data_IF_011027721982
#
_entry.id   IF_011027721982
#
_cell.length_a   1.000
_cell.length_b   1.000
_cell.length_c   1.000
_cell.angle_alpha   90.00
_cell.angle_beta   90.00
_cell.angle_gamma   90.00
#
_symmetry.space_group_name_H-M   'P 1'
#
loop_
_entity.id
_entity.type
_entity.pdbx_description
1 polymer ?
#
# COMPACT_ATOMS: atom_id res chain seq x y z
N UNK A 1 13.12 -1.90 -14.51
CA UNK A 1 12.19 -2.54 -13.96
C UNK A 1 12.18 -1.71 -13.13
N UNK A 2 10.87 -0.53 -13.25
CA UNK A 2 10.77 0.70 -11.85
C UNK A 2 10.56 0.21 -10.97
N UNK A 3 11.65 0.74 -10.23
CA UNK A 3 11.81 0.00 -8.24
C UNK A 3 10.22 -0.34 -7.76
N UNK A 4 9.84 -1.07 -7.28
CA UNK A 4 8.53 -0.96 -6.44
C UNK A 4 8.84 -0.35 -5.35
N UNK A 5 9.84 0.09 -4.88
CA UNK A 5 9.91 0.99 -3.50
C UNK A 5 9.38 2.36 -3.59
N UNK A 6 8.76 2.83 -3.00
CA UNK A 6 8.18 4.33 -2.35
C UNK A 6 9.32 5.10 -1.82
N UNK A 7 9.64 6.58 -2.66
CA UNK A 7 10.67 6.72 -1.99
C UNK A 7 10.71 7.31 -0.48
N UNK A 8 9.37 7.25 -0.10
CA UNK A 8 8.80 8.29 0.85
C UNK A 8 8.30 6.79 2.39
N UNK A 9 8.52 5.49 1.58
CA UNK A 9 8.27 4.57 2.90
C UNK A 9 9.46 3.30 2.72
N UNK A 10 10.17 3.35 3.81
CA UNK A 10 11.11 2.08 4.27
C UNK A 10 9.77 1.11 4.85
N UNK A 11 10.72 0.03 3.95
CA UNK A 11 9.72 -1.35 5.30
C UNK A 11 10.96 -2.52 5.28
N UNK A 12 11.52 -2.65 6.72
CA UNK A 12 12.36 -3.70 6.93
C UNK A 12 11.71 -5.00 7.99
N UNK A 13 11.84 -5.82 7.10
CA UNK A 13 11.70 -7.08 7.79
C UNK A 13 12.33 -7.60 9.39
N UNK A 14 11.74 -7.47 10.78
CA UNK A 14 12.31 -7.57 11.41
C UNK A 14 12.51 -8.61 12.04
N UNK A 15 11.49 -9.77 11.82
CA UNK A 15 11.18 -11.26 12.42
C UNK A 15 10.12 -11.97 11.80
N UNK A 16 9.83 -13.27 12.05
CA UNK A 16 8.71 -14.31 11.41
C UNK A 16 9.22 -14.93 12.79
N UNK A 17 7.41 -15.18 12.98
CA UNK A 17 7.36 -16.54 14.00
C UNK A 17 7.24 -17.75 13.26
N UNK A 18 7.92 -17.59 11.81
CA UNK A 18 8.20 -18.86 11.39
C UNK A 18 8.88 -19.00 10.14
N UNK A 19 9.69 -19.78 9.57
CA UNK A 19 10.62 -19.69 8.67
C UNK A 19 9.72 -19.14 7.08
N UNK A 20 10.23 -18.02 6.34
CA UNK A 20 10.05 -17.43 4.88
C UNK A 20 10.70 -18.67 3.99
N UNK A 21 9.58 -19.82 3.15
CA UNK A 21 9.97 -20.69 2.85
C UNK A 21 10.66 -20.05 0.91
N UNK A 22 9.77 -19.02 0.94
CA UNK A 22 10.25 -18.22 -0.27
C UNK A 22 9.38 -16.95 -0.28
N UNK A 23 9.96 -15.62 -0.99
CA UNK A 23 9.22 -14.41 -1.44
C UNK A 23 9.10 -14.49 -3.02
N UNK A 24 7.91 -13.52 -3.03
CA UNK A 24 7.85 -12.83 -4.66
C UNK A 24 7.37 -11.69 -4.74
N UNK A 25 8.33 -11.33 -4.73
CA UNK A 25 8.11 -9.33 -4.00
C UNK A 25 7.65 -9.26 -2.76
N UNK A 26 6.52 -8.59 -2.37
CA UNK A 26 5.99 -8.74 -1.28
C UNK A 26 4.73 -10.05 -0.71
N UNK A 27 4.92 -11.00 -1.43
CA UNK A 27 3.90 -12.16 -1.33
C UNK A 27 5.46 -12.91 0.14
N UNK A 28 5.15 -13.73 0.72
CA UNK A 28 6.10 -14.45 1.50
C UNK A 28 5.05 -16.13 1.27
N UNK A 29 5.66 -16.73 1.29
CA UNK A 29 5.20 -18.40 1.46
C UNK A 29 5.34 -18.99 2.73
N UNK A 30 4.80 -19.22 3.66
CA UNK A 30 5.35 -19.88 4.88
C UNK A 30 4.62 -21.56 4.65
N UNK A 31 5.16 -22.41 5.59
CA UNK A 31 5.39 -23.58 5.81
C UNK A 31 4.13 -23.94 7.14
N UNK A 32 3.08 -24.56 7.66
CA UNK A 32 2.76 -24.22 8.54
C UNK A 32 2.86 -25.97 9.64
N UNK A 33 3.13 -26.86 8.28
CA UNK A 33 2.98 -28.17 8.81
C UNK A 33 1.98 -28.59 8.95
N UNK A 34 1.14 -29.75 9.52
CA UNK A 34 0.01 -30.70 9.89
C UNK A 34 -0.55 -30.34 11.29
N UNK A 35 -1.81 -30.09 11.32
CA UNK A 35 -2.15 -29.50 12.39
C UNK A 35 -3.41 -30.66 13.20
N UNK A 36 -3.32 -31.03 14.23
CA UNK A 36 -4.14 -31.52 15.00
C UNK A 36 -5.67 -31.10 15.00
N UNK A 37 -6.53 -31.71 15.04
CA UNK A 37 -8.10 -31.16 15.32
C UNK A 37 -7.90 -30.56 16.16
N UNK A 38 -8.63 -28.96 15.90
CA UNK A 38 -8.40 -28.47 17.16
C UNK A 38 -7.14 -27.39 17.65
N UNK A 39 -6.21 -27.58 16.99
CA UNK A 39 -4.85 -26.82 17.38
C UNK A 39 -5.05 -25.67 16.23
N UNK A 40 -4.29 -24.52 16.60
CA UNK A 40 -4.21 -23.10 16.03
C UNK A 40 -2.21 -22.73 16.02
N UNK A 41 -2.62 -22.41 14.68
CA UNK A 41 -0.88 -21.90 14.59
C UNK A 41 -1.34 -20.66 14.55
N UNK A 42 -0.49 -19.14 14.73
CA UNK A 42 -0.10 -17.95 14.63
C UNK A 42 0.81 -17.91 13.80
N UNK A 43 1.06 -17.34 12.58
CA UNK A 43 1.97 -16.38 11.72
C UNK A 43 1.77 -15.22 12.13
N UNK A 44 3.27 -14.81 12.86
CA UNK A 44 3.75 -12.66 13.15
C UNK A 44 4.93 -12.78 11.99
N UNK A 45 4.31 -11.52 11.73
CA UNK A 45 5.44 -10.99 10.58
C UNK A 45 5.76 -9.59 10.97
N UNK A 46 7.12 -9.37 11.34
CA UNK A 46 7.20 -7.85 12.02
C UNK A 46 8.12 -7.02 10.97
N UNK A 47 7.70 -5.86 10.94
CA UNK A 47 8.40 -4.59 10.22
C UNK A 47 8.36 -3.59 10.81
N UNK A 48 9.86 -3.22 11.06
CA UNK A 48 9.93 -1.46 11.19
C UNK A 48 9.64 -1.06 9.71
N UNK A 49 8.80 -0.12 9.63
CA UNK A 49 7.77 0.95 9.21
C UNK A 49 8.49 2.51 9.36
N UNK A 50 9.25 2.95 8.29
CA UNK A 50 9.83 4.53 8.33
C UNK A 50 8.78 5.25 7.19
N UNK A 51 8.10 6.37 7.83
CA UNK A 51 7.06 6.92 6.28
C UNK A 51 7.95 8.34 7.05
N UNK A 52 7.83 8.92 5.33
CA UNK A 52 8.28 10.34 5.76
C UNK A 52 7.65 11.12 4.61
N UNK A 53 7.11 12.32 5.46
CA UNK A 53 6.48 13.65 4.35
C UNK A 53 6.82 13.84 2.90
N UNK A 54 6.00 14.39 2.46
CA UNK A 54 6.33 14.32 0.92
C UNK A 54 6.26 15.61 0.37
N UNK A 55 6.59 16.86 0.25
CA UNK A 55 6.17 17.83 -0.84
C UNK A 55 6.77 17.97 -2.22
N UNK A 56 6.66 17.97 -2.68
CA UNK A 56 7.43 18.40 -4.20
C UNK A 56 6.56 19.88 -4.82
N UNK A 57 7.91 20.38 -4.62
CA UNK A 57 7.17 21.72 -4.96
C UNK A 57 7.99 22.58 -6.75
N UNK A 58 8.78 21.15 -7.19
CA UNK A 58 9.13 21.26 -8.34
C UNK A 58 8.38 20.80 -9.85
N UNK A 59 8.52 21.34 -11.05
CA UNK A 59 7.40 21.13 -11.67
C UNK A 59 8.05 20.57 -12.91
N UNK A 60 7.80 19.95 -13.76
CA UNK A 60 7.62 19.61 -14.88
C UNK A 60 6.78 19.02 -15.87
N UNK A 61 7.24 18.63 -17.15
CA UNK A 61 6.08 18.42 -17.99
C UNK A 61 5.19 17.26 -17.55
N UNK A 62 5.83 16.22 -16.94
CA UNK A 62 5.03 15.26 -16.59
C UNK A 62 4.64 15.65 -15.10
N UNK A 63 4.84 16.44 -14.01
CA UNK A 63 3.87 16.75 -12.71
C UNK A 63 2.93 17.48 -13.52
N UNK A 64 2.94 18.71 -14.47
CA UNK A 64 1.66 19.33 -14.78
C UNK A 64 0.74 18.42 -15.60
N UNK A 65 1.07 17.27 -16.74
CA UNK A 65 -0.30 16.18 -17.08
C UNK A 65 -0.38 15.63 -16.10
N UNK A 66 0.47 15.09 -15.05
CA UNK A 66 -0.28 14.80 -13.41
C UNK A 66 -1.39 15.09 -12.97
N UNK A 67 -1.34 16.49 -12.41
CA UNK A 67 -1.81 17.70 -12.28
C UNK A 67 -2.99 17.76 -12.97
N UNK A 68 -2.88 17.80 -14.22
CA UNK A 68 -4.40 17.61 -15.29
C UNK A 68 -5.01 16.44 -15.20
N UNK A 69 -4.52 15.69 -15.01
CA UNK A 69 -5.53 14.11 -14.44
C UNK A 69 -5.69 14.21 -13.31
N UNK A 70 -4.84 14.89 -12.03
CA UNK A 70 -5.81 15.03 -11.09
C UNK A 70 -7.15 15.64 -10.91
N UNK A 71 -6.88 17.00 -11.79
CA UNK A 71 -7.92 18.35 -11.58
C UNK A 71 -9.08 17.92 -12.41
N UNK A 72 -8.68 16.43 -13.45
CA UNK A 72 -10.16 16.31 -14.39
C UNK A 72 -10.73 14.80 -13.85
N UNK A 73 -9.92 14.30 -12.40
CA UNK A 73 -10.54 13.49 -12.16
C UNK A 73 -11.95 13.59 -11.29
N UNK A 74 -13.30 13.27 -11.01
CA UNK A 74 -14.21 13.49 -10.10
C UNK A 74 -14.14 13.35 -8.97
N UNK A 75 -14.56 14.13 -8.06
CA UNK A 75 -14.45 14.27 -6.33
C UNK A 75 -15.28 13.07 -6.26
N UNK A 76 -16.12 12.51 -6.39
CA UNK A 76 -16.69 11.16 -6.14
C UNK A 76 -16.67 9.74 -5.89
N UNK A 77 -16.81 9.13 -4.80
CA UNK A 77 -16.39 7.54 -5.39
C UNK A 77 -15.78 7.50 -3.99
N UNK A 78 -15.40 6.06 -3.93
CA UNK A 78 -14.60 5.13 -2.42
C UNK A 78 -13.06 5.50 -3.10
N UNK A 79 -11.85 5.48 -2.09
CA UNK A 79 -10.91 5.94 -2.19
C UNK A 79 -10.04 4.89 -3.61
N UNK A 80 -10.45 3.81 -3.29
CA UNK A 80 -9.73 3.01 -4.84
C UNK A 80 -10.44 2.87 -6.00
N UNK A 81 -11.55 3.84 -6.32
CA UNK A 81 -12.08 3.96 -7.38
C UNK A 81 -11.84 5.06 -7.61
N UNK A 82 -11.63 5.84 -6.93
CA UNK A 82 -10.31 7.37 -7.21
C UNK A 82 -9.32 7.08 -7.93
N UNK A 83 -8.85 6.79 -7.05
CA UNK A 83 -7.56 5.98 -7.34
C UNK A 83 -7.26 5.28 -8.98
N UNK A 84 -8.27 4.50 -9.65
CA UNK A 84 -7.86 3.64 -10.81
C UNK A 84 -8.38 5.42 -12.04
N UNK A 85 -9.46 5.64 -11.68
CA UNK A 85 -9.88 7.31 -12.36
C UNK A 85 -8.75 7.81 -12.69
N UNK A 86 -7.73 8.24 -11.63
CA UNK A 86 -6.68 8.82 -11.45
C UNK A 86 -5.14 8.29 -12.81
N UNK A 87 -5.28 7.06 -12.39
CA UNK A 87 -4.29 5.82 -13.06
C UNK A 87 -4.38 5.81 -14.30
N UNK A 88 -5.83 5.38 -14.68
CA UNK A 88 -6.16 5.31 -16.42
C UNK A 88 -6.05 6.92 -17.01
N UNK A 89 -6.55 8.04 -16.21
CA UNK A 89 -6.20 9.31 -16.84
C UNK A 89 -4.35 9.40 -17.26
N UNK A 90 -3.91 9.40 -16.29
CA UNK A 90 -2.37 9.94 -16.25
C UNK A 90 -1.85 8.62 -17.73
N UNK A 91 -1.90 7.33 -16.98
CA UNK A 91 -1.89 6.50 -18.44
C UNK A 91 -2.50 6.66 -19.71
N UNK A 92 -3.47 7.12 -19.84
CA UNK A 92 -4.01 7.90 -21.16
C UNK A 92 -3.08 9.40 -21.79
N UNK A 93 -2.80 9.78 -20.97
CA UNK A 93 -1.67 10.96 -21.25
C UNK A 93 -0.49 10.56 -21.07
N UNK A 94 0.15 9.35 -21.11
CA UNK A 94 1.34 9.12 -21.38
C UNK A 94 2.35 8.32 -20.60
N UNK A 95 1.69 8.94 -18.98
CA UNK A 95 2.53 8.61 -17.60
C UNK A 95 2.45 7.38 -17.17
N UNK A 96 3.35 7.24 -16.43
CA UNK A 96 3.39 5.77 -15.64
C UNK A 96 2.91 6.36 -14.38
N UNK A 97 1.76 5.03 -13.64
CA UNK A 97 1.13 5.81 -12.86
C UNK A 97 0.77 4.30 -12.20
N UNK A 98 0.21 3.85 -11.12
CA UNK A 98 0.22 2.94 -10.49
C UNK A 98 -1.17 3.28 -9.37
N UNK A 99 -1.87 2.07 -8.59
CA UNK A 99 -2.70 2.24 -7.54
C UNK A 99 -1.71 1.70 -6.47
N UNK A 100 -1.77 2.42 -5.17
CA UNK A 100 -1.13 1.93 -4.10
C UNK A 100 -2.02 1.18 -3.56
N UNK A 101 -2.10 0.45 -2.28
CA UNK A 101 -3.16 0.01 -0.97
C UNK A 101 -2.47 -0.53 0.12
N UNK A 102 -3.16 0.14 1.24
CA UNK A 102 -2.26 -0.15 2.39
C UNK A 102 -3.46 1.03 3.42
N UNK A 103 -2.67 1.28 4.25
CA UNK A 103 -3.23 1.57 5.70
C UNK A 103 -3.46 3.21 5.51
N UNK A 104 -4.41 4.03 6.28
CA UNK A 104 -4.07 5.67 6.07
C UNK A 104 -4.75 6.05 8.00
N UNK A 105 -4.44 7.27 8.11
CA UNK A 105 -5.25 7.52 9.50
C UNK A 105 -5.80 8.69 9.03
N UNK A 106 -7.46 9.16 9.89
CA UNK A 106 -7.61 10.55 9.67
C UNK A 106 -6.80 11.89 9.17
N UNK A 107 -7.26 12.44 8.56
CA UNK A 107 -6.60 13.48 7.98
C UNK A 107 -5.64 14.86 9.04
N UNK A 108 -5.63 14.51 10.20
CA UNK A 108 -4.67 15.09 11.37
C UNK A 108 -4.40 13.98 12.43
N UNK A 109 -2.62 14.16 11.77
CA UNK A 109 -1.94 13.14 12.65
C UNK A 109 -1.10 12.36 12.42
N UNK A 110 -0.06 11.73 12.93
CA UNK A 110 0.48 10.83 12.30
C UNK A 110 -0.17 9.50 12.77
N UNK A 111 0.43 8.37 12.70
CA UNK A 111 0.50 6.97 13.03
C UNK A 111 0.72 6.28 14.19
N UNK A 112 -0.50 6.15 15.48
CA UNK A 112 0.23 5.56 16.33
C UNK A 112 -0.41 3.85 16.94
N UNK A 113 0.15 3.71 17.76
CA UNK A 113 -0.28 2.36 18.24
C UNK A 113 -1.60 1.77 18.32
N UNK A 114 -1.83 1.13 17.66
CA UNK A 114 -2.96 0.36 17.89
C UNK A 114 -3.72 -0.88 16.52
N UNK A 115 -4.62 -1.09 16.14
CA UNK A 115 -5.28 -1.49 15.16
C UNK A 115 -5.65 -0.85 13.62
N UNK A 116 -5.03 -1.73 12.72
CA UNK A 116 -5.18 -0.93 11.63
C UNK A 116 -6.75 -1.60 10.74
N UNK A 117 -7.71 -2.07 11.46
CA UNK A 117 -8.98 -2.41 11.28
C UNK A 117 -10.29 -1.03 10.43
N UNK A 118 -10.60 -1.20 10.25
CA UNK A 118 -11.32 -0.12 9.21
C UNK A 118 -10.93 1.48 8.56
N UNK A 119 -9.22 1.67 8.36
CA UNK A 119 -8.39 2.52 8.23
C UNK A 119 -7.35 1.75 6.54
N UNK A 120 -8.67 0.78 6.00
CA UNK A 120 -7.81 0.55 4.50
C UNK A 120 -8.04 1.90 3.65
N UNK A 121 -6.99 1.88 2.86
CA UNK A 121 -6.92 2.81 1.88
C UNK A 121 -6.32 2.57 0.88
N UNK A 122 -6.20 3.08 0.00
CA UNK A 122 -5.84 3.08 -1.52
C UNK A 122 -5.91 4.54 -2.23
N UNK A 123 -4.48 4.75 -2.67
CA UNK A 123 -4.10 6.49 -3.60
C UNK A 123 -3.57 5.67 -4.43
N UNK A 124 -3.24 6.75 -5.42
CA UNK A 124 -2.38 6.52 -6.50
C UNK A 124 -0.84 7.03 -6.60
N UNK A 125 0.44 6.85 -7.25
CA UNK A 125 1.28 7.26 -7.43
C UNK A 125 1.75 7.19 -9.11
N UNK A 126 2.39 8.29 -9.63
CA UNK A 126 2.65 8.59 -10.83
C UNK A 126 4.39 9.04 -10.86
N UNK A 127 5.00 8.48 -11.93
CA UNK A 127 6.37 8.21 -11.91
C UNK A 127 7.09 9.39 -12.21
N UNK A 128 8.30 10.25 -11.93
CA UNK A 128 8.97 11.11 -12.91
C UNK A 128 10.15 10.65 -12.44
N UNK A 129 11.15 10.60 -13.29
CA UNK A 129 12.35 11.10 -13.95
C UNK A 129 13.25 11.61 -12.63
N UNK A 130 14.09 11.20 -12.47
CA UNK A 130 15.00 11.93 -11.09
C UNK A 130 14.41 11.93 -10.01
N UNK A 131 13.00 11.84 -9.90
CA UNK A 131 12.31 12.04 -8.21
C UNK A 131 11.44 10.70 -7.98
N UNK A 132 11.35 9.40 -8.62
CA UNK A 132 10.82 8.51 -8.48
C UNK A 132 9.48 8.56 -8.35
N UNK A 133 8.76 7.77 -7.74
CA UNK A 133 7.12 7.73 -7.12
C UNK A 133 6.56 8.57 -6.65
N UNK A 134 5.89 9.85 -6.85
CA UNK A 134 4.86 10.68 -6.75
C UNK A 134 3.86 10.62 -5.83
N UNK A 135 2.94 10.51 -4.73
CA UNK A 135 1.96 10.16 -4.49
C UNK A 135 0.88 11.36 -5.10
N UNK A 136 -0.37 10.70 -5.20
CA UNK A 136 -1.49 11.00 -5.22
C UNK A 136 -2.62 11.01 -4.45
N UNK A 137 -3.08 11.73 -3.74
CA UNK A 137 -4.45 10.74 -2.98
C UNK A 137 -5.46 11.90 -3.08
N UNK A 138 -6.43 11.80 -3.63
CA UNK A 138 -7.82 12.05 -4.30
C UNK A 138 -8.90 12.33 -3.12
N UNK A 139 -8.87 11.26 -2.12
CA UNK A 139 -9.91 11.25 -1.45
C UNK A 139 -9.55 13.05 0.00
N UNK A 140 -8.13 13.18 -0.27
CA UNK A 140 -7.48 14.30 0.89
C UNK A 140 -7.72 15.07 0.08
N UNK A 141 -7.84 15.38 -1.46
CA UNK A 141 -7.32 16.35 -2.22
C UNK A 141 -5.61 16.59 -2.34
N UNK A 142 -4.85 15.38 -1.89
CA UNK A 142 -3.11 16.27 -1.55
C UNK A 142 -2.52 15.19 -3.27
N UNK A 143 -1.85 16.31 -3.58
CA UNK A 143 -1.39 15.91 -4.74
C UNK A 143 -0.05 16.82 -4.84
N UNK A 144 1.28 15.73 -5.14
CA UNK A 144 2.82 15.46 -5.22
C UNK A 144 2.99 15.74 -3.78
N UNK A 145 2.35 15.58 -2.57
CA UNK A 145 2.40 15.88 -1.21
C UNK A 145 2.03 14.97 -0.37
N UNK A 146 2.61 14.47 1.26
CA UNK A 146 1.81 13.95 1.86
C UNK A 146 2.32 14.80 2.93
N UNK A 147 1.69 15.72 3.70
CA UNK A 147 2.13 16.48 4.88
C UNK A 147 1.79 16.00 6.05
N UNK A 148 1.86 14.77 6.20
CA UNK A 148 2.05 13.90 7.38
C UNK A 148 2.46 12.42 7.20
N UNK A 149 2.95 12.24 8.24
CA UNK A 149 3.29 10.40 8.20
C UNK A 149 2.25 9.49 8.51
N UNK A 150 1.48 9.94 7.46
CA UNK A 150 -0.23 9.12 7.34
C UNK A 150 -0.51 7.60 6.53
N UNK A 151 0.11 7.68 5.79
CA UNK A 151 -0.31 6.51 4.56
C UNK A 151 1.40 5.46 4.89
N UNK A 152 0.67 4.18 5.06
CA UNK A 152 1.44 3.13 5.39
C UNK A 152 0.94 2.52 3.50
N UNK A 153 2.32 1.94 3.18
CA UNK A 153 1.81 1.24 1.61
C UNK A 153 1.98 0.13 2.40
N UNK A 154 0.84 -1.00 2.00
CA UNK A 154 1.01 -2.09 1.75
C UNK A 154 1.48 -3.27 0.62
N UNK A 155 0.73 -3.07 -0.66
CA UNK A 155 0.91 -3.16 -1.70
C UNK A 155 0.54 -2.27 -2.67
N UNK A 156 1.23 -2.76 -4.43
CA UNK A 156 1.17 -2.17 -5.15
C UNK A 156 0.41 -2.90 -6.46
N UNK A 157 0.32 -4.11 -6.09
CA UNK A 157 -1.17 -4.71 -7.00
C UNK A 157 -2.06 -4.75 -5.72
N UNK A 158 -3.07 -5.15 -7.18
CA UNK A 158 -4.68 -5.61 -6.50
C UNK A 158 -4.51 -6.04 -5.16
N UNK A 159 -5.65 -5.74 -4.11
CA UNK A 159 -5.61 -6.56 -2.77
C UNK A 159 -5.33 -7.94 -3.14
N UNK A 160 -4.44 -8.28 -2.71
CA UNK A 160 -4.07 -9.97 -2.79
C UNK A 160 -4.62 -10.71 -1.87
N UNK A 161 -5.98 -11.87 -1.69
CA UNK A 161 -6.39 -12.50 -0.36
C UNK A 161 -5.34 -13.25 0.14
N UNK A 162 -5.34 -13.72 1.45
CA UNK A 162 -4.33 -14.32 2.06
C UNK A 162 -5.47 -15.94 1.19
N UNK A 163 -4.09 -16.82 0.78
CA UNK A 163 -4.04 -17.99 0.42
C UNK A 163 -3.97 -18.85 0.83
N UNK A 164 -4.48 -20.01 0.84
CA UNK A 164 -4.43 -20.94 1.60
C UNK A 164 -4.51 -22.38 0.95
N UNK A 165 -3.62 -22.98 1.18
CA UNK A 165 -3.56 -24.49 0.60
C UNK A 165 -3.27 -25.33 1.50
N UNK A 166 -4.17 -26.28 2.23
CA UNK A 166 -4.37 -27.41 2.89
C UNK A 166 -5.51 -28.78 2.45
N UNK A 167 -4.96 -29.71 3.17
CA UNK A 167 -5.72 -31.03 3.07
C UNK A 167 -6.48 -31.63 3.99
N UNK A 168 -7.71 -32.06 4.52
CA UNK A 168 -8.03 -32.40 5.43
C UNK A 168 -9.73 -31.64 5.72
N UNK A 169 -9.89 -31.52 6.94
CA UNK A 169 -11.47 -31.10 7.24
C UNK A 169 -11.44 -29.36 7.40
N UNK A 170 -12.24 -29.27 8.17
CA UNK A 170 -12.51 -27.43 8.11
C UNK A 170 -11.56 -26.89 8.92
N UNK A 171 -10.98 -25.95 7.70
CA UNK A 171 -9.87 -24.89 7.83
C UNK A 171 -10.36 -23.15 8.28
N UNK A 172 -10.43 -23.03 9.88
CA UNK A 172 -10.53 -21.51 9.44
C UNK A 172 -8.84 -20.21 9.79
N UNK A 173 -9.27 -19.12 8.82
CA UNK A 173 -8.31 -18.64 8.57
C UNK A 173 -8.48 -16.87 9.19
N UNK A 174 -7.98 -16.33 9.54
CA UNK A 174 -8.12 -14.72 10.48
C UNK A 174 -6.95 -13.97 9.81
N UNK A 175 -6.84 -12.72 9.71
CA UNK A 175 -5.58 -12.18 10.19
C UNK A 175 -6.33 -11.00 10.55
N UNK A 176 -5.11 -9.79 11.21
CA UNK A 176 -4.96 -8.88 11.70
C UNK A 176 -4.03 -7.78 11.33
N UNK A 177 -4.25 -6.39 11.35
CA UNK A 177 -2.48 -6.00 11.32
C UNK A 177 -2.24 -4.74 12.02
N UNK A 178 -1.88 -4.72 12.69
CA UNK A 178 -1.80 -3.80 14.07
C UNK A 178 -0.31 -2.99 14.15
N UNK A 179 -0.23 -1.90 14.36
CA UNK A 179 1.32 -0.96 15.11
C UNK A 179 1.34 -1.00 16.44
N UNK A 180 2.38 -1.25 16.76
CA UNK A 180 3.06 -1.49 18.20
C UNK A 180 3.45 0.10 18.57
#
# INVERSE_FOLDING_TARGET
>A
MLENDSPYQTTVLTGTSHPIVSTSGRVGLFHLGDLEPGESVVLAVNYDITIRPVSIKSTNETIELARQAFNATPGNGNCHALSLVFVDKARSMGLTARVVTGFKRPQSGNIAPGSLAGVRHSWAEFYVDGLGWVPVDLTFRYFASFPHASHVVETYTADQPIRINYKGGDLQATWSNFIL
#
